data_IF_037411712469
#
_entry.id   IF_037411712469
#
_cell.length_a   1.000
_cell.length_b   1.000
_cell.length_c   1.000
_cell.angle_alpha   90.00
_cell.angle_beta   90.00
_cell.angle_gamma   90.00
#
_symmetry.space_group_name_H-M   'P 1'
#
loop_
_entity.id
_entity.type
_entity.pdbx_description
1 polymer ?
#
# COMPACT_ATOMS: atom_id res chain seq x y z
N UNK A 1 -16.05 30.05 0.96
CA UNK A 1 -14.99 29.65 0.24
C UNK A 1 -13.93 28.64 0.32
N UNK A 2 -13.47 27.33 0.57
CA UNK A 2 -11.81 26.60 1.22
C UNK A 2 -11.07 27.29 0.34
N UNK A 3 -10.47 28.13 0.29
CA UNK A 3 -8.59 28.39 -0.29
C UNK A 3 -8.29 27.31 -0.13
N UNK A 4 -7.86 26.20 -1.73
CA UNK A 4 -6.88 25.35 -1.63
C UNK A 4 -5.77 25.62 -1.84
N UNK A 5 -4.32 25.61 -1.22
CA UNK A 5 -3.25 25.72 -1.53
C UNK A 5 -3.13 25.14 -2.37
N UNK A 6 -2.51 25.61 -3.68
CA UNK A 6 -1.98 24.68 -5.02
C UNK A 6 -1.13 23.78 -4.75
N UNK A 7 -1.31 22.83 -5.32
CA UNK A 7 -0.13 21.66 -5.01
C UNK A 7 1.00 21.79 -6.19
N UNK A 8 2.26 21.95 -5.90
CA UNK A 8 3.49 21.63 -6.37
C UNK A 8 3.81 21.05 -7.05
N UNK A 9 4.23 21.78 -8.65
CA UNK A 9 4.89 20.00 -9.60
C UNK A 9 5.35 19.15 -9.41
N UNK A 10 6.48 19.56 -7.94
CA UNK A 10 7.48 18.60 -7.37
C UNK A 10 6.98 17.59 -6.80
N UNK A 11 5.31 17.97 -6.31
CA UNK A 11 4.66 16.82 -5.79
C UNK A 11 3.90 16.06 -6.31
N UNK A 12 3.25 16.66 -7.58
CA UNK A 12 2.46 15.82 -9.01
C UNK A 12 2.91 14.49 -9.26
N UNK A 13 4.65 15.06 -9.63
CA UNK A 13 5.24 13.79 -10.76
C UNK A 13 5.68 11.97 -9.66
N UNK A 14 6.16 12.67 -8.31
CA UNK A 14 5.86 11.07 -7.24
C UNK A 14 5.07 10.74 -7.09
N UNK A 15 4.03 11.59 -6.91
CA UNK A 15 2.69 10.95 -6.77
C UNK A 15 1.92 10.35 -7.61
N UNK A 16 2.31 10.49 -8.92
CA UNK A 16 1.63 9.51 -9.95
C UNK A 16 2.13 7.98 -10.01
N UNK A 17 3.45 8.65 -9.74
CA UNK A 17 4.88 7.21 -9.74
C UNK A 17 4.13 6.52 -8.65
N UNK A 18 4.26 6.84 -7.60
CA UNK A 18 4.19 6.48 -6.22
C UNK A 18 2.79 5.75 -5.98
N UNK A 19 1.97 6.49 -6.61
CA UNK A 19 0.38 6.22 -6.41
C UNK A 19 -0.06 4.73 -7.36
N UNK A 20 0.64 5.10 -8.92
CA UNK A 20 0.88 3.43 -9.42
C UNK A 20 1.14 2.33 -8.84
N UNK A 21 2.56 2.11 -8.06
CA UNK A 21 3.13 1.22 -8.00
C UNK A 21 2.35 0.70 -6.55
N UNK A 22 2.04 2.20 -5.81
CA UNK A 22 1.72 1.70 -4.28
C UNK A 22 0.21 0.78 -4.76
N UNK A 23 -0.90 1.13 -5.57
CA UNK A 23 -2.48 0.00 -6.29
C UNK A 23 -1.72 -1.08 -6.64
N UNK A 24 -0.10 -1.31 -7.49
CA UNK A 24 -0.03 -2.42 -8.04
C UNK A 24 0.45 -3.44 -7.00
N UNK A 25 1.00 -3.04 -6.19
CA UNK A 25 1.22 -3.62 -5.08
C UNK A 25 0.57 -4.43 -4.31
N UNK A 26 -0.62 -3.00 -3.97
CA UNK A 26 -1.76 -3.44 -2.65
C UNK A 26 -2.58 -4.89 -3.98
N UNK A 27 -2.60 -4.59 -4.91
CA UNK A 27 -3.26 -5.72 -5.79
C UNK A 27 -2.80 -7.05 -6.03
N UNK A 28 -0.96 -7.10 -6.05
CA UNK A 28 -0.87 -8.03 -5.68
C UNK A 28 -0.67 -8.62 -4.08
N UNK A 29 -0.10 -7.82 -3.44
CA UNK A 29 -0.84 -8.73 -1.59
C UNK A 29 -1.93 -9.63 -1.50
N UNK A 30 -3.11 -8.26 -2.40
CA UNK A 30 -4.59 -8.97 -2.16
C UNK A 30 -4.84 -10.27 -2.87
N UNK A 31 -3.77 -10.42 -4.32
CA UNK A 31 -4.18 -11.95 -4.75
C UNK A 31 -3.25 -13.04 -4.56
N UNK A 32 -2.22 -12.60 -3.94
CA UNK A 32 -1.69 -13.47 -3.30
C UNK A 32 -1.06 -13.50 -2.10
N UNK A 33 -2.26 -13.11 -1.20
CA UNK A 33 -1.80 -13.02 0.42
C UNK A 33 -1.86 -14.71 1.34
N UNK A 34 -2.20 -15.51 0.22
CA UNK A 34 -1.84 -17.00 0.92
C UNK A 34 -0.58 -17.42 0.86
N UNK A 35 0.20 -17.04 -0.19
CA UNK A 35 1.31 -16.97 -0.48
C UNK A 35 2.13 -16.50 0.00
N UNK A 36 2.24 -15.21 0.03
CA UNK A 36 2.85 -14.10 1.06
C UNK A 36 2.86 -14.50 2.18
N UNK A 37 1.88 -14.98 3.27
CA UNK A 37 1.23 -15.47 4.59
C UNK A 37 2.30 -16.64 4.69
N UNK A 38 2.50 -17.64 4.07
CA UNK A 38 3.53 -18.98 4.00
C UNK A 38 4.96 -18.52 4.04
N UNK A 39 4.99 -17.95 3.03
CA UNK A 39 6.45 -17.18 2.68
C UNK A 39 6.78 -16.68 3.75
N UNK A 40 5.98 -15.39 4.53
CA UNK A 40 6.62 -14.42 5.82
C UNK A 40 6.72 -15.56 7.03
N UNK A 41 5.76 -16.95 7.00
CA UNK A 41 5.93 -17.65 7.75
C UNK A 41 7.23 -18.51 7.70
N UNK A 42 7.55 -19.04 6.85
CA UNK A 42 8.86 -19.67 6.46
C UNK A 42 9.96 -18.59 6.96
N UNK A 43 9.94 -17.48 6.13
CA UNK A 43 11.15 -16.69 6.61
C UNK A 43 11.07 -16.38 8.13
N UNK A 44 10.14 -15.86 8.90
CA UNK A 44 10.17 -15.42 10.24
C UNK A 44 10.23 -16.74 11.20
N UNK A 45 9.90 -18.12 11.22
CA UNK A 45 11.02 -19.11 11.72
C UNK A 45 11.84 -19.25 10.92
N UNK A 46 12.53 -19.27 10.12
CA UNK A 46 14.07 -19.11 9.77
C UNK A 46 14.72 -18.45 10.59
N UNK A 47 14.44 -17.21 10.84
CA UNK A 47 15.37 -16.04 11.44
C UNK A 47 14.97 -15.50 13.00
N UNK A 48 13.48 -16.06 13.61
CA UNK A 48 12.88 -15.96 14.96
C UNK A 48 13.12 -17.15 15.65
N UNK A 49 13.08 -18.46 14.94
CA UNK A 49 12.84 -19.41 15.62
C UNK A 49 11.09 -19.83 15.83
N UNK A 50 10.87 -21.06 16.14
CA UNK A 50 9.65 -21.70 16.50
C UNK A 50 8.18 -20.85 16.85
N UNK A 51 8.86 -20.62 18.08
CA UNK A 51 8.02 -19.69 19.44
C UNK A 51 7.82 -18.91 19.03
N UNK A 52 8.07 -18.10 18.42
CA UNK A 52 7.81 -16.60 18.01
C UNK A 52 7.26 -16.45 16.73
N UNK A 53 7.53 -17.57 15.89
CA UNK A 53 6.90 -17.36 14.61
C UNK A 53 5.10 -17.81 14.66
N UNK A 54 5.09 -18.93 15.39
CA UNK A 54 3.69 -18.92 16.12
C UNK A 54 2.75 -18.01 16.76
N UNK A 55 3.76 -17.54 17.78
CA UNK A 55 2.83 -16.24 18.22
C UNK A 55 2.53 -14.87 17.25
N UNK A 56 3.16 -15.14 16.15
CA UNK A 56 3.12 -13.85 15.47
C UNK A 56 1.82 -14.64 13.91
N UNK A 57 2.05 -15.79 14.06
CA UNK A 57 1.36 -16.10 12.37
C UNK A 57 -0.24 -16.76 13.24
N UNK A 58 -0.36 -16.77 14.40
CA UNK A 58 -1.65 -16.82 15.05
C UNK A 58 -2.11 -15.57 14.96
N UNK A 59 -1.75 -14.52 14.90
CA UNK A 59 -2.39 -12.95 14.30
C UNK A 59 -2.49 -12.47 13.25
N UNK A 60 -1.45 -12.74 12.21
CA UNK A 60 -1.18 -12.86 11.22
C UNK A 60 -1.99 -13.48 10.53
N UNK A 61 -3.65 -13.43 9.87
CA UNK A 61 -4.42 -14.34 9.21
C UNK A 61 -4.30 -13.39 7.63
N UNK A 62 -4.60 -14.79 6.89
CA UNK A 62 -4.26 -14.03 5.34
C UNK A 62 -5.58 -13.10 5.09
N UNK A 63 -6.64 -13.07 5.77
CA UNK A 63 -7.35 -11.81 6.13
C UNK A 63 -7.00 -10.60 6.33
N UNK A 64 -6.20 -10.39 7.17
CA UNK A 64 -5.17 -9.32 7.32
C UNK A 64 -4.55 -9.06 6.71
N UNK A 65 -3.12 -9.80 5.78
CA UNK A 65 -3.04 -9.25 4.69
C UNK A 65 -3.85 -8.12 3.28
N UNK A 66 -5.00 -9.21 3.66
CA UNK A 66 -6.26 -8.93 2.56
C UNK A 66 -6.81 -7.44 2.97
N UNK A 67 -6.56 -7.16 4.25
CA UNK A 67 -7.05 -5.47 4.76
C UNK A 67 -6.28 -4.42 4.61
N UNK A 68 -5.10 -5.39 4.85
CA UNK A 68 -3.60 -4.28 4.88
C UNK A 68 -3.43 -4.00 3.18
N UNK A 69 -3.44 -4.91 1.79
CA UNK A 69 -3.21 -4.72 0.77
C UNK A 69 -4.39 -4.10 0.13
N UNK A 70 -5.67 -4.31 0.82
CA UNK A 70 -7.18 -3.16 0.22
C UNK A 70 -6.60 -1.37 0.97
N UNK A 71 -6.22 -1.62 2.02
CA UNK A 71 -5.58 -0.25 2.66
C UNK A 71 -4.52 0.60 1.93
N UNK A 72 -3.75 -0.29 1.43
CA UNK A 72 -2.19 0.08 0.15
C UNK A 72 -2.92 0.64 -1.01
N UNK A 73 -4.00 0.03 -1.79
CA UNK A 73 -4.66 0.52 -3.18
C UNK A 73 -5.28 2.00 -2.56
N UNK A 74 -5.98 1.69 -1.39
CA UNK A 74 -6.71 2.90 -1.35
C UNK A 74 -6.08 4.23 -1.19
N UNK A 75 -4.46 4.07 -0.42
CA UNK A 75 -3.93 5.26 -0.06
C UNK A 75 -2.93 5.56 -1.85
N UNK A 76 -2.99 4.15 -2.61
CA UNK A 76 -2.32 4.64 -4.24
C UNK A 76 -3.65 6.10 -4.50
N UNK A 77 -4.85 5.11 -4.61
CA UNK A 77 -5.96 6.29 -4.94
C UNK A 77 -6.19 7.34 -4.63
N UNK A 78 -5.75 7.72 -3.41
CA UNK A 78 -5.60 9.30 -3.06
C UNK A 78 -4.44 9.77 -3.46
N UNK A 79 -3.52 9.56 -3.37
CA UNK A 79 -1.81 10.38 -4.46
C UNK A 79 -2.11 9.68 -5.49
N UNK A 80 -3.03 9.18 -6.59
CA UNK A 80 -3.80 9.14 -7.74
C UNK A 80 -4.74 11.21 -8.29
N UNK A 81 -5.58 11.05 -6.71
CA UNK A 81 -6.28 11.46 -7.15
C UNK A 81 -5.62 13.24 -6.68
N UNK A 82 -5.09 13.10 -5.70
CA UNK A 82 -4.12 14.62 -5.37
C UNK A 82 -2.95 14.62 -6.53
N UNK A 83 -2.70 13.89 -7.22
CA UNK A 83 -1.78 14.27 -8.53
C UNK A 83 -2.50 14.69 -9.71
N UNK A 84 -4.03 14.72 -9.67
CA UNK A 84 -4.88 15.28 -10.93
C UNK A 84 -5.33 16.50 -10.61
N UNK A 85 -5.58 16.50 -9.14
CA UNK A 85 -6.11 17.62 -8.82
C UNK A 85 -4.82 18.91 -9.02
N UNK A 86 -3.55 18.47 -8.67
CA UNK A 86 -2.41 19.06 -9.09
C UNK A 86 -2.42 19.50 -10.80
N UNK A 87 -2.36 18.77 -11.15
CA UNK A 87 -2.35 18.53 -12.60
C UNK A 87 -3.85 19.72 -13.46
N UNK A 88 -4.57 19.49 -12.78
CA UNK A 88 -5.66 20.39 -13.57
C UNK A 88 -5.97 21.97 -13.04
N UNK A 89 -5.21 22.28 -11.18
CA UNK A 89 -4.60 23.71 -11.04
C UNK A 89 -3.57 24.59 -11.66
N UNK A 90 -3.05 23.26 -13.00
CA UNK A 90 -1.12 23.86 -13.47
C UNK A 90 -2.17 24.43 -14.35
N UNK A 91 -3.46 24.16 -15.23
CA UNK A 91 -3.83 23.93 -16.53
C UNK A 91 -5.04 25.01 -16.63
N UNK A 92 -5.55 25.35 -15.04
CA UNK A 92 -6.62 26.52 -14.97
C UNK A 92 -6.18 27.61 -14.36
#
# INVERSE_FOLDING_TARGET
MVSLEPISAETIQPNLIVGVFTIALGVLIIRYRRPLNEAVFKTQRSMFGERIAQASAGRQKPFMMGVVGAWTVLVGLLMLTAATIGVVQQFT
#
